data_IF_527923840716
#
_entry.id   IF_527923840716
#
_cell.length_a   1.000
_cell.length_b   1.000
_cell.length_c   1.000
_cell.angle_alpha   90.00
_cell.angle_beta   90.00
_cell.angle_gamma   90.00
#
_symmetry.space_group_name_H-M   'P 1'
#
loop_
_entity.id
_entity.type
_entity.pdbx_description
1 polymer ?
#
# COMPACT_ATOMS: atom_id res chain seq x y z
N UNK A 1 -10.04 -14.71 -34.16
CA UNK A 1 -9.60 -15.34 -32.92
C UNK A 1 -10.05 -14.27 -31.77
N UNK A 2 -10.27 -15.21 -30.17
CA UNK A 2 -10.90 -14.60 -29.28
C UNK A 2 -10.03 -13.35 -28.79
N UNK A 3 -10.27 -12.29 -28.45
CA UNK A 3 -10.31 -10.74 -28.01
C UNK A 3 -9.91 -10.70 -26.39
N UNK A 4 -9.76 -11.80 -25.74
CA UNK A 4 -10.20 -12.06 -24.56
C UNK A 4 -9.24 -12.60 -23.83
N UNK A 5 -7.60 -12.29 -24.16
CA UNK A 5 -6.34 -13.31 -23.09
C UNK A 5 -5.51 -12.26 -23.57
N UNK A 6 -5.54 -11.11 -22.27
CA UNK A 6 -4.45 -10.41 -22.17
C UNK A 6 -4.09 -10.80 -20.81
N UNK A 7 -4.15 -11.66 -20.21
CA UNK A 7 -3.80 -12.15 -19.00
C UNK A 7 -2.91 -12.56 -18.86
N UNK A 8 -1.75 -13.18 -20.40
CA UNK A 8 -0.74 -13.47 -20.31
C UNK A 8 0.82 -12.72 -20.40
N UNK A 9 0.36 -11.58 -20.42
CA UNK A 9 1.34 -10.24 -20.58
C UNK A 9 1.78 -9.74 -19.90
N UNK A 10 0.92 -9.35 -18.64
CA UNK A 10 1.09 -8.28 -17.68
C UNK A 10 1.93 -9.17 -16.71
N UNK A 11 3.20 -9.35 -16.44
CA UNK A 11 4.15 -10.63 -15.61
C UNK A 11 3.74 -10.05 -14.91
N UNK A 12 3.24 -11.56 -13.51
CA UNK A 12 3.73 -11.77 -12.36
C UNK A 12 4.88 -12.05 -12.54
N UNK A 13 6.04 -10.98 -11.69
CA UNK A 13 7.19 -11.13 -11.87
C UNK A 13 7.01 -12.09 -10.46
N UNK A 14 8.08 -12.95 -10.32
CA UNK A 14 7.88 -13.82 -8.83
C UNK A 14 7.99 -12.82 -8.07
N UNK A 15 8.54 -12.02 -7.85
CA UNK A 15 8.79 -11.08 -6.67
C UNK A 15 7.04 -10.44 -6.55
N UNK A 16 6.26 -10.36 -7.41
CA UNK A 16 4.72 -9.98 -7.36
C UNK A 16 4.29 -11.38 -6.87
N UNK A 17 4.96 -12.28 -7.19
CA UNK A 17 3.96 -13.45 -6.38
C UNK A 17 4.43 -13.67 -5.05
N UNK A 18 5.53 -13.41 -4.87
CA UNK A 18 6.53 -13.55 -3.56
C UNK A 18 5.60 -12.28 -2.63
N UNK A 19 5.36 -11.21 -2.92
CA UNK A 19 4.48 -9.91 -2.44
C UNK A 19 2.81 -10.15 -1.83
N UNK A 20 2.60 -10.75 -3.25
CA UNK A 20 1.10 -11.34 -2.92
C UNK A 20 0.70 -12.31 -1.97
N UNK A 21 2.07 -13.60 -1.63
CA UNK A 21 1.78 -14.54 -1.00
C UNK A 21 2.10 -14.12 0.60
N UNK A 22 3.05 -13.23 0.64
CA UNK A 22 3.41 -12.73 1.83
C UNK A 22 1.91 -11.27 2.82
N UNK A 23 1.54 -10.87 1.57
CA UNK A 23 0.44 -10.24 1.46
C UNK A 23 -0.82 -11.04 1.94
N UNK A 24 -1.08 -12.43 1.31
CA UNK A 24 -2.31 -13.16 1.97
C UNK A 24 -1.93 -13.30 3.45
N UNK A 25 -0.50 -14.05 3.59
CA UNK A 25 -0.32 -14.59 4.84
C UNK A 25 -0.19 -13.41 6.48
N UNK A 26 -0.39 -12.26 5.63
CA UNK A 26 -0.62 -11.27 6.65
C UNK A 26 -2.35 -10.27 6.72
N UNK A 27 -2.55 -10.87 5.38
CA UNK A 27 -4.07 -10.16 5.87
C UNK A 27 -4.89 -11.44 6.19
N UNK A 28 -4.86 -12.87 6.21
CA UNK A 28 -4.95 -14.17 7.21
C UNK A 28 -5.01 -13.67 8.83
N UNK A 29 -3.84 -13.14 9.17
CA UNK A 29 -3.29 -12.44 10.58
C UNK A 29 -4.38 -11.01 10.76
N UNK A 30 -4.80 -10.50 10.00
CA UNK A 30 -5.33 -9.04 10.46
C UNK A 30 -6.91 -9.17 9.90
N UNK A 31 -7.24 -8.42 11.11
CA UNK A 31 -9.06 -8.11 11.37
C UNK A 31 -9.79 -7.75 9.68
N UNK A 32 -10.89 -8.13 9.35
CA UNK A 32 -11.26 -7.96 8.29
C UNK A 32 -11.64 -6.50 8.09
N UNK A 33 -12.00 -5.48 8.63
CA UNK A 33 -12.03 -3.98 8.95
C UNK A 33 -11.18 -3.38 8.91
N UNK A 34 -10.10 -3.96 8.84
CA UNK A 34 -8.25 -3.09 8.80
C UNK A 34 -8.30 -3.69 7.25
N UNK A 35 -8.32 -4.82 6.76
CA UNK A 35 -7.97 -5.34 5.05
C UNK A 35 -9.42 -4.11 4.67
N UNK A 36 -10.27 -3.82 4.88
CA UNK A 36 -11.12 -3.27 3.44
C UNK A 36 -10.98 -1.69 3.99
N UNK A 37 -10.39 -1.13 4.89
CA UNK A 37 -9.67 0.15 5.46
C UNK A 37 -8.41 0.17 3.96
N UNK A 38 -7.91 -0.67 4.38
CA UNK A 38 -6.08 -0.97 3.57
C UNK A 38 -6.55 -1.16 2.15
N UNK A 39 -7.70 -1.55 1.78
CA UNK A 39 -7.83 -1.86 0.13
C UNK A 39 -8.33 -0.47 -0.04
N UNK A 40 -9.56 0.30 0.83
CA UNK A 40 -9.89 1.36 -0.18
C UNK A 40 -9.11 2.79 -0.27
N UNK A 41 -8.19 2.52 0.96
CA UNK A 41 -7.05 3.64 1.03
C UNK A 41 -5.75 3.59 -0.34
N UNK A 42 -5.57 2.27 -0.39
CA UNK A 42 -4.88 1.79 -1.56
C UNK A 42 -5.32 1.99 -3.20
N UNK A 43 -6.93 1.90 -2.79
CA UNK A 43 -7.43 2.16 -4.25
C UNK A 43 -7.35 3.94 -4.29
N UNK A 44 -7.90 4.42 -3.85
CA UNK A 44 -7.75 6.09 -3.87
C UNK A 44 -6.65 6.49 -4.00
N UNK A 45 -5.56 6.00 -3.38
CA UNK A 45 -4.18 6.37 -3.46
C UNK A 45 -3.43 6.33 -5.09
N UNK A 46 -4.13 5.36 -5.32
CA UNK A 46 -3.73 4.27 -6.70
C UNK A 46 -4.55 5.73 -7.73
N UNK A 47 -6.15 5.60 -7.73
CA UNK A 47 -6.36 7.25 -8.52
C UNK A 47 -5.93 8.03 -8.61
N UNK A 48 -5.55 8.56 -7.40
CA UNK A 48 -5.16 10.05 -7.55
C UNK A 48 -3.52 10.11 -8.27
N UNK A 49 -2.80 9.15 -8.12
CA UNK A 49 -1.13 9.31 -8.81
C UNK A 49 -1.41 9.46 -9.64
N UNK A 50 -3.20 7.90 -10.38
CA UNK A 50 -2.62 7.74 -11.95
C UNK A 50 -3.16 9.47 -12.56
N UNK A 51 -4.53 10.45 -11.38
CA UNK A 51 -4.73 11.42 -12.15
C UNK A 51 -3.79 12.54 -12.47
N UNK A 52 -2.87 12.15 -11.27
CA UNK A 52 -1.89 12.95 -10.66
C UNK A 52 -0.50 13.14 -12.63
N UNK A 53 -0.12 11.72 -12.43
CA UNK A 53 0.45 11.71 -13.69
C UNK A 53 -0.05 11.98 -14.95
N UNK A 54 -1.58 11.41 -15.13
CA UNK A 54 -2.20 11.63 -16.32
C UNK A 54 -2.66 13.50 -16.68
N UNK A 55 -2.02 14.28 -15.79
CA UNK A 55 -2.11 15.36 -15.48
C UNK A 55 -0.96 16.33 -16.35
N UNK A 56 0.61 15.46 -15.31
CA UNK A 56 1.49 15.85 -15.62
C UNK A 56 1.71 15.59 -17.29
N UNK A 57 1.92 14.46 -18.07
CA UNK A 57 2.08 14.17 -19.43
C UNK A 57 1.18 14.52 -19.88
N UNK A 58 -0.28 14.54 -19.86
CA UNK A 58 -0.95 14.95 -20.97
C UNK A 58 -1.69 16.48 -20.62
N UNK A 59 -0.49 17.48 -19.84
CA UNK A 59 -0.94 18.63 -19.88
C UNK A 59 -0.65 19.68 -21.39
N UNK A 60 0.58 18.88 -22.11
CA UNK A 60 0.58 20.15 -23.59
C UNK A 60 -0.76 19.64 -24.11
N UNK A 61 -1.81 18.39 -24.46
CA UNK A 61 -2.30 18.40 -24.79
C UNK A 61 -4.18 18.87 -24.20
N UNK A 62 -4.16 19.27 -22.86
CA UNK A 62 -4.74 20.02 -22.07
C UNK A 62 -4.98 21.11 -22.78
N UNK A 63 -3.52 21.84 -22.71
CA UNK A 63 -3.18 23.35 -23.40
C UNK A 63 -4.14 23.46 -24.59
N UNK A 64 -3.65 22.74 -25.77
CA UNK A 64 -4.13 22.58 -27.21
C UNK A 64 -5.48 22.19 -26.99
N UNK A 65 -6.31 21.56 -26.50
CA UNK A 65 -7.62 21.52 -26.06
C UNK A 65 -8.39 22.87 -25.71
N UNK A 66 -7.64 23.24 -24.78
CA UNK A 66 -7.97 24.45 -24.00
C UNK A 66 -8.12 25.57 -24.84
N UNK A 67 -6.83 26.12 -25.77
CA UNK A 67 -6.29 26.96 -26.75
C UNK A 67 -7.86 26.99 -27.86
N UNK A 68 -8.16 25.36 -28.50
CA UNK A 68 -8.57 25.14 -29.67
C UNK A 68 -10.00 26.27 -29.04
N UNK A 69 -11.17 25.38 -28.06
CA UNK A 69 -12.15 25.65 -27.17
C UNK A 69 -11.99 27.11 -26.96
N UNK A 70 -10.90 27.87 -26.61
CA UNK A 70 -11.29 29.42 -26.19
C UNK A 70 -10.96 30.18 -27.22
N UNK A 71 -10.58 29.78 -28.92
CA UNK A 71 -10.26 30.42 -29.66
C UNK A 71 -11.73 30.44 -30.67
N UNK A 72 -12.45 29.00 -30.63
CA UNK A 72 -13.30 29.06 -31.95
C UNK A 72 -14.64 29.06 -31.17
N UNK A 73 -15.94 29.54 -32.16
CA UNK A 73 -17.18 30.30 -31.60
C UNK A 73 -17.63 29.12 -30.97
N UNK A 74 -19.13 29.06 -30.13
CA UNK A 74 -19.66 28.05 -29.19
C UNK A 74 -20.03 26.79 -30.63
N UNK A 75 -20.56 27.44 -31.45
CA UNK A 75 -20.96 26.43 -32.59
C UNK A 75 -20.18 25.54 -33.27
N UNK A 76 -18.79 25.77 -33.44
CA UNK A 76 -17.28 25.20 -34.20
C UNK A 76 -16.63 24.43 -33.26
N UNK A 77 -17.01 23.92 -31.97
CA UNK A 77 -16.79 23.21 -30.72
C UNK A 77 -16.10 21.72 -31.59
N UNK A 78 -16.89 21.47 -32.68
CA UNK A 78 -16.61 20.34 -33.48
C UNK A 78 -15.14 20.43 -34.49
N UNK A 79 -14.23 21.26 -34.49
CA UNK A 79 -13.18 21.59 -34.60
C UNK A 79 -12.20 21.20 -33.63
N UNK A 80 -12.21 21.44 -33.01
CA UNK A 80 -11.32 20.88 -31.81
C UNK A 80 -11.75 19.38 -31.15
N UNK A 81 -12.21 18.33 -31.89
CA UNK A 81 -12.57 17.14 -31.45
C UNK A 81 -11.58 16.44 -31.49
N UNK A 82 -10.22 16.71 -32.87
CA UNK A 82 -9.13 16.07 -32.92
C UNK A 82 -8.19 16.32 -31.74
N UNK A 83 -8.32 17.36 -31.11
CA UNK A 83 -7.24 17.83 -29.91
C UNK A 83 -7.75 17.09 -28.30
N UNK A 84 -9.27 17.01 -28.50
CA UNK A 84 -9.64 15.93 -27.27
C UNK A 84 -9.45 14.91 -27.37
N UNK A 85 -9.74 14.11 -28.52
CA UNK A 85 -9.73 12.52 -28.62
C UNK A 85 -8.01 12.47 -28.69
N UNK A 86 -6.71 13.20 -28.89
CA UNK A 86 -5.69 12.95 -28.81
C UNK A 86 -5.31 13.25 -27.17
N UNK A 87 -5.90 14.29 -26.32
CA UNK A 87 -6.29 14.08 -24.69
C UNK A 87 -6.42 13.01 -24.57
N UNK A 88 -7.49 12.22 -24.85
CA UNK A 88 -8.16 10.98 -24.59
C UNK A 88 -7.30 9.71 -24.51
N UNK A 89 -6.47 9.47 -26.02
CA UNK A 89 -5.67 8.66 -26.29
C UNK A 89 -4.43 9.05 -25.40
N UNK A 90 -3.62 10.11 -24.84
CA UNK A 90 -3.00 10.22 -23.84
C UNK A 90 -3.55 9.71 -22.34
N UNK A 91 -4.48 10.20 -22.04
CA UNK A 91 -5.15 9.24 -20.91
C UNK A 91 -5.16 8.15 -21.12
N UNK A 92 -5.67 7.65 -22.03
CA UNK A 92 -5.58 5.89 -21.97
C UNK A 92 -4.41 5.36 -21.97
N UNK A 93 -3.49 5.82 -22.46
CA UNK A 93 -1.70 5.36 -22.65
C UNK A 93 -1.48 4.99 -21.10
N UNK A 94 -1.85 6.05 -20.35
CA UNK A 94 -1.39 6.70 -19.01
C UNK A 94 -2.61 5.48 -17.92
N UNK A 95 -3.51 5.52 -18.35
CA UNK A 95 -4.01 4.64 -17.10
C UNK A 95 -4.67 3.12 -18.00
N UNK A 96 -3.28 2.69 -18.45
CA UNK A 96 -3.35 1.11 -18.48
C UNK A 96 -3.04 0.41 -17.26
N UNK A 97 -3.67 -1.04 -17.80
CA UNK A 97 -3.88 -1.87 -16.34
C UNK A 97 -2.29 -2.42 -15.57
N UNK A 98 -1.63 -2.14 -16.57
CA UNK A 98 -0.07 -2.16 -16.13
C UNK A 98 0.28 -0.82 -15.42
N UNK A 99 -0.21 0.25 -15.20
CA UNK A 99 0.48 1.20 -14.57
C UNK A 99 -0.33 0.91 -13.37
N UNK A 100 -1.55 0.80 -13.49
CA UNK A 100 -2.58 0.66 -12.42
C UNK A 100 -1.88 -0.56 -11.58
N UNK A 101 -1.73 -1.87 -11.99
CA UNK A 101 -0.95 -3.03 -11.08
C UNK A 101 0.58 -2.79 -10.57
N UNK A 102 1.27 -1.88 -11.30
CA UNK A 102 2.92 -0.70 -10.91
C UNK A 102 2.34 -0.38 -9.40
N UNK A 103 1.46 0.33 -9.36
CA UNK A 103 1.36 1.16 -8.10
C UNK A 103 0.46 0.47 -7.28
N UNK A 104 -0.45 -0.35 -7.45
CA UNK A 104 -0.78 -1.56 -6.69
C UNK A 104 -0.04 -1.91 -5.82
N UNK A 105 1.56 -2.51 -6.42
CA UNK A 105 2.31 -3.49 -5.58
C UNK A 105 3.63 -2.16 -4.97
N UNK A 106 3.21 -1.09 -5.10
CA UNK A 106 3.86 0.33 -4.44
C UNK A 106 3.48 0.58 -3.08
N UNK A 107 1.51 0.63 -3.44
CA UNK A 107 0.84 1.39 -2.25
C UNK A 107 0.89 -0.45 -1.31
N UNK A 108 0.80 -1.62 -1.98
CA UNK A 108 0.50 -2.13 -1.05
C UNK A 108 1.67 -2.50 -0.28
N UNK A 109 2.76 -2.67 -0.55
CA UNK A 109 4.51 -2.41 0.25
C UNK A 109 4.04 -1.42 1.15
N UNK A 110 3.81 -0.69 0.79
CA UNK A 110 3.75 0.66 1.64
C UNK A 110 3.50 0.48 3.33
N UNK A 111 1.72 -0.08 2.92
CA UNK A 111 0.43 -0.38 3.47
C UNK A 111 1.66 -1.76 4.77
N UNK A 112 2.16 -2.51 3.88
CA UNK A 112 2.60 -3.56 4.46
C UNK A 112 3.55 -3.51 5.25
N UNK A 113 4.33 -2.29 5.29
CA UNK A 113 5.76 -1.68 5.59
C UNK A 113 4.83 -1.19 7.11
N UNK A 114 4.02 -0.17 6.95
CA UNK A 114 3.38 0.47 7.74
C UNK A 114 2.24 -0.59 9.09
N UNK A 115 2.16 -1.33 8.91
CA UNK A 115 1.34 -2.44 9.45
C UNK A 115 2.50 -3.24 10.36
N UNK A 116 3.67 -3.73 9.98
CA UNK A 116 4.54 -4.41 10.27
C UNK A 116 5.36 -3.32 11.80
N UNK A 117 5.31 -1.91 11.08
CA UNK A 117 6.37 -1.01 12.58
C UNK A 117 5.02 -0.75 13.35
N UNK A 118 4.03 -1.10 13.14
CA UNK A 118 2.63 -0.55 14.18
C UNK A 118 2.66 -1.66 14.85
N UNK A 119 3.37 -3.24 14.36
CA UNK A 119 2.71 -4.42 15.26
C UNK A 119 4.25 -4.20 16.23
N UNK A 120 5.20 -3.84 15.85
CA UNK A 120 6.63 -4.27 16.28
C UNK A 120 6.58 -2.82 17.75
N UNK A 121 5.95 -1.58 17.44
CA UNK A 121 5.54 -0.51 18.33
C UNK A 121 4.68 -1.39 19.35
N UNK A 122 3.75 -1.85 19.30
CA UNK A 122 2.48 -2.67 20.13
C UNK A 122 3.24 -3.64 21.32
N UNK A 123 4.14 -4.50 20.15
CA UNK A 123 5.18 -5.50 20.88
C UNK A 123 6.41 -4.86 21.61
N UNK A 124 7.00 -3.77 21.41
CA UNK A 124 8.26 -3.27 22.32
C UNK A 124 6.92 -2.81 23.20
N UNK A 125 5.92 -1.84 23.25
CA UNK A 125 4.70 -1.25 24.14
C UNK A 125 4.74 -2.39 25.34
N UNK A 126 4.59 -3.04 24.75
CA UNK A 126 4.14 -4.13 25.83
C UNK A 126 5.55 -5.13 26.73
N UNK A 127 6.70 -4.77 25.79
CA UNK A 127 7.73 -5.81 26.49
C UNK A 127 8.18 -4.48 27.44
N UNK A 128 8.19 -3.13 27.26
CA UNK A 128 8.12 -2.35 28.10
C UNK A 128 7.46 -2.19 29.54
N UNK A 129 6.04 -2.65 29.37
CA UNK A 129 5.67 -3.03 30.37
C UNK A 129 5.60 -4.12 31.44
N UNK A 130 6.28 -4.72 30.95
CA UNK A 130 6.67 -6.68 31.46
C UNK A 130 7.74 -6.43 31.58
N UNK A 131 8.63 -5.70 31.44
CA UNK A 131 10.36 -5.82 31.44
C UNK A 131 9.97 -4.95 33.12
N UNK A 132 11.00 -5.92 34.20
CA UNK A 132 10.75 -4.88 35.66
C UNK A 132 11.37 -4.11 35.70
N UNK A 133 11.19 -2.69 36.91
CA UNK A 133 11.88 -1.76 36.72
C UNK A 133 13.97 -2.01 37.55
N UNK A 134 13.77 -3.42 37.25
CA UNK A 134 15.28 -3.30 37.24
C UNK A 134 15.95 -3.57 36.40
N UNK A 135 16.02 -3.13 34.85
CA UNK A 135 16.68 -3.01 33.82
C UNK A 135 16.73 -1.63 33.78
N UNK A 136 17.47 -0.98 34.44
CA UNK A 136 17.86 0.64 34.95
C UNK A 136 18.33 1.06 33.48
N UNK A 137 18.67 0.38 31.95
CA UNK A 137 19.61 0.68 31.20
C UNK A 137 18.98 -0.03 29.65
N UNK A 138 17.60 0.24 30.11
CA UNK A 138 17.04 -0.13 28.43
C UNK A 138 17.09 1.16 27.72
N UNK A 139 18.56 1.84 27.21
CA UNK A 139 17.85 3.05 26.16
C UNK A 139 17.52 3.01 25.01
N UNK A 140 16.58 3.87 24.67
CA UNK A 140 15.72 4.15 23.81
C UNK A 140 16.41 2.88 22.41
N UNK A 141 17.40 2.96 21.97
CA UNK A 141 18.09 3.30 21.18
C UNK A 141 18.16 1.36 20.57
N UNK A 142 17.88 0.57 21.53
CA UNK A 142 18.62 -0.88 21.62
C UNK A 142 16.97 -1.29 20.79
N UNK A 143 16.40 -0.60 20.16
CA UNK A 143 14.59 -1.27 19.63
C UNK A 143 15.03 -2.55 18.81
N UNK A 144 15.67 -2.42 17.14
CA UNK A 144 15.15 -3.77 16.55
C UNK A 144 16.26 -4.87 16.78
N UNK A 145 17.26 -4.55 16.94
CA UNK A 145 18.68 -5.93 17.04
C UNK A 145 18.41 -6.40 18.41
N UNK A 146 17.88 -6.21 19.24
CA UNK A 146 17.56 -6.92 20.30
C UNK A 146 16.21 -7.98 20.60
N UNK A 147 14.92 -7.48 19.83
CA UNK A 147 13.56 -8.11 19.70
C UNK A 147 13.89 -9.53 19.37
N UNK A 148 14.25 -9.62 18.12
CA UNK A 148 14.67 -11.01 18.15
C UNK A 148 16.11 -11.81 18.59
N UNK A 149 16.86 -11.33 18.71
CA UNK A 149 17.85 -12.20 20.05
C UNK A 149 17.12 -12.75 21.16
N UNK A 150 15.87 -11.72 21.79
CA UNK A 150 14.92 -11.89 23.36
C UNK A 150 14.20 -12.76 23.23
N UNK A 151 14.01 -13.29 21.84
CA UNK A 151 12.77 -14.30 21.65
C UNK A 151 13.59 -15.69 21.82
N UNK A 152 14.97 -15.76 21.17
CA UNK A 152 15.39 -16.66 21.69
C UNK A 152 16.10 -17.67 22.87
N UNK A 153 16.45 -16.34 23.67
CA UNK A 153 16.23 -16.51 25.51
C UNK A 153 15.16 -16.85 26.04
N UNK A 154 14.44 -17.56 25.41
CA UNK A 154 13.29 -18.65 26.56
C UNK A 154 12.41 -18.12 27.03
N UNK A 155 12.46 -16.68 27.29
CA UNK A 155 11.37 -15.86 27.99
C UNK A 155 9.81 -15.99 27.66
N UNK A 156 9.25 -16.92 27.43
CA UNK A 156 8.58 -17.40 27.16
C UNK A 156 7.24 -16.55 28.49
N UNK A 157 5.57 -16.02 28.05
CA UNK A 157 4.85 -15.58 28.42
C UNK A 157 4.04 -16.51 29.92
N UNK A 158 4.57 -16.09 30.82
CA UNK A 158 4.02 -16.81 31.92
C UNK A 158 2.28 -17.08 31.70
N UNK A 159 1.25 -18.11 30.68
CA UNK A 159 -0.22 -18.13 31.15
C UNK A 159 -0.07 -18.26 32.20
N UNK A 160 -0.95 -17.96 33.19
CA UNK A 160 -1.15 -18.00 34.55
C UNK A 160 -1.97 -19.07 34.85
N UNK A 161 -1.77 -20.20 35.82
CA UNK A 161 -2.51 -21.02 36.21
C UNK A 161 -2.27 -19.97 37.82
N UNK A 162 -3.72 -19.68 38.09
CA UNK A 162 -3.79 -19.18 39.08
C UNK A 162 -4.64 -20.76 40.35
N UNK A 163 -4.44 -20.05 41.48
CA UNK A 163 -4.80 -21.42 42.77
C UNK A 163 -3.93 -22.27 43.38
N UNK A 164 -3.80 -22.05 44.26
CA UNK A 164 -4.43 -21.77 45.83
C UNK A 164 -3.13 -21.54 46.64
N UNK A 165 -3.87 -20.95 47.85
CA UNK A 165 -3.00 -19.71 49.22
C UNK A 165 -3.37 -21.29 50.12
N UNK A 166 -2.48 -21.68 51.05
CA UNK A 166 -2.51 -21.55 52.26
C UNK A 166 -1.18 -22.12 52.92
N UNK A 167 -0.48 -21.40 54.04
CA UNK A 167 -0.09 -21.78 54.99
C UNK A 167 1.17 -22.71 55.89
N UNK A 168 1.78 -22.15 56.72
CA UNK A 168 3.09 -23.01 57.48
C UNK A 168 4.43 -23.17 57.14
#
# INVERSE_FOLDING_TARGET
>A
MSFYDKSSSVGYDERDKELNDELEAMLARTPPQIQRHLQHRIHDGILQRMKEETTRKCWVFVKKYEECVNSVQPYKIKDCIPHRDALNDCAHEINREENYQKYRILYLHGELLKLHEHRLGEKMEALKSRVPDSIRTWKPDYAPKYADMMSDVGVKPSVGTEKDVDDV
#
